data_IF_507761039101
#
_entry.id   IF_507761039101
#
_cell.length_a   1.000
_cell.length_b   1.000
_cell.length_c   1.000
_cell.angle_alpha   90.00
_cell.angle_beta   90.00
_cell.angle_gamma   90.00
#
_symmetry.space_group_name_H-M   'P 1'
#
loop_
_entity.id
_entity.type
_entity.pdbx_description
1 polymer ?
#
# COMPACT_ATOMS: atom_id res chain seq x y z
N UNK A 1 -51.05 -20.74 -40.09
CA UNK A 1 -50.17 -20.80 -38.53
C UNK A 1 -49.01 -21.18 -38.25
N UNK A 2 -47.94 -20.66 -38.83
CA UNK A 2 -46.58 -21.18 -38.79
C UNK A 2 -45.78 -20.60 -37.72
N UNK A 3 -45.53 -21.63 -37.61
CA UNK A 3 -44.76 -21.83 -36.22
C UNK A 3 -43.11 -21.12 -36.27
N UNK A 4 -42.56 -21.00 -35.12
CA UNK A 4 -41.64 -19.82 -34.79
C UNK A 4 -39.82 -20.44 -35.52
N UNK A 5 -39.25 -20.40 -35.71
CA UNK A 5 -37.79 -21.39 -35.59
C UNK A 5 -36.87 -21.46 -33.99
N UNK A 6 -36.71 -22.49 -33.44
CA UNK A 6 -35.88 -22.65 -32.38
C UNK A 6 -34.48 -22.17 -32.49
N UNK A 7 -34.40 -21.81 -31.27
CA UNK A 7 -33.06 -20.87 -30.86
C UNK A 7 -31.87 -21.92 -30.59
N UNK A 8 -30.94 -21.97 -31.20
CA UNK A 8 -29.45 -23.05 -31.25
C UNK A 8 -28.78 -22.63 -29.68
N UNK A 9 -29.10 -23.71 -28.86
CA UNK A 9 -27.74 -23.84 -27.44
C UNK A 9 -26.45 -23.65 -28.08
N UNK A 10 -25.67 -22.64 -27.41
CA UNK A 10 -24.40 -22.78 -27.75
C UNK A 10 -23.80 -23.18 -26.59
N UNK A 11 -22.97 -24.07 -26.16
CA UNK A 11 -22.21 -24.42 -24.66
C UNK A 11 -21.53 -23.41 -24.53
N UNK A 12 -21.38 -23.16 -23.04
CA UNK A 12 -20.29 -21.98 -22.21
C UNK A 12 -19.27 -22.68 -21.77
N UNK A 13 -18.07 -22.49 -22.50
CA UNK A 13 -16.64 -22.95 -22.33
C UNK A 13 -16.27 -22.59 -20.48
N UNK A 14 -16.31 -23.28 -19.89
CA UNK A 14 -15.83 -23.40 -18.76
C UNK A 14 -14.52 -23.18 -18.86
N UNK A 15 -13.95 -21.84 -18.52
CA UNK A 15 -11.90 -22.24 -18.05
C UNK A 15 -12.23 -22.55 -17.03
N UNK A 16 -11.23 -23.93 -16.65
CA UNK A 16 -10.77 -24.05 -15.29
C UNK A 16 -9.87 -23.39 -15.27
N UNK A 17 -9.51 -22.48 -14.00
CA UNK A 17 -8.56 -21.83 -13.40
C UNK A 17 -8.02 -22.41 -12.57
N UNK A 18 -6.72 -22.48 -13.02
CA UNK A 18 -4.99 -23.06 -12.93
C UNK A 18 -4.97 -23.09 -11.48
N UNK A 19 -5.10 -23.62 -10.05
CA UNK A 19 -4.60 -23.16 -8.91
C UNK A 19 -3.05 -23.00 -9.18
N UNK A 20 -2.96 -21.75 -8.74
CA UNK A 20 -1.14 -21.62 -8.28
C UNK A 20 -0.52 -22.15 -7.50
N UNK A 21 0.32 -23.04 -7.82
CA UNK A 21 0.99 -23.72 -7.10
C UNK A 21 2.21 -22.41 -6.23
N UNK A 22 1.46 -22.84 -4.33
CA UNK A 22 2.77 -22.04 -3.62
C UNK A 22 4.08 -22.57 -3.90
N UNK A 23 5.15 -21.63 -4.25
CA UNK A 23 6.40 -21.55 -3.98
C UNK A 23 6.93 -21.45 -2.60
N UNK A 24 7.71 -22.27 -2.00
CA UNK A 24 7.84 -21.90 -0.61
C UNK A 24 9.67 -22.09 -1.23
N UNK A 25 10.44 -20.99 -1.09
CA UNK A 25 11.76 -21.06 -1.56
C UNK A 25 12.52 -19.52 -0.20
N UNK A 26 12.56 -20.03 0.61
CA UNK A 26 13.40 -19.05 1.56
C UNK A 26 13.72 -20.50 2.76
N UNK A 27 14.87 -20.92 2.45
CA UNK A 27 16.03 -21.40 3.43
C UNK A 27 17.00 -21.61 2.67
N UNK A 28 17.75 -20.39 3.49
CA UNK A 28 19.34 -19.74 3.18
C UNK A 28 19.97 -20.83 4.01
N UNK A 29 20.24 -21.70 3.65
CA UNK A 29 21.23 -22.71 4.84
C UNK A 29 22.74 -21.82 4.74
N UNK A 30 23.44 -21.24 5.89
CA UNK A 30 24.65 -20.63 5.99
C UNK A 30 25.45 -22.03 6.14
N UNK A 31 26.74 -21.81 5.08
CA UNK A 31 27.94 -22.68 5.43
C UNK A 31 28.27 -22.63 7.15
N UNK A 32 28.63 -23.83 7.78
CA UNK A 32 29.38 -23.98 8.84
C UNK A 32 30.54 -24.50 8.74
N UNK A 33 31.33 -23.00 8.75
CA UNK A 33 33.28 -23.09 9.11
C UNK A 33 33.35 -24.17 10.25
N UNK A 34 34.38 -24.91 10.15
CA UNK A 34 34.49 -26.36 10.89
C UNK A 34 35.74 -25.28 12.16
N UNK A 35 35.52 -25.99 13.10
CA UNK A 35 36.54 -26.19 13.99
C UNK A 35 36.30 -27.36 15.05
N UNK A 36 37.00 -27.97 14.98
CA UNK A 36 37.39 -29.69 15.50
C UNK A 36 37.43 -29.70 17.37
N UNK A 37 36.83 -30.46 18.20
CA UNK A 37 36.90 -30.43 19.65
C UNK A 37 36.37 -31.61 20.51
N UNK A 38 36.17 -33.03 20.65
CA UNK A 38 35.76 -33.55 21.70
C UNK A 38 34.64 -34.02 21.79
N UNK A 39 34.49 -35.10 21.26
CA UNK A 39 33.58 -36.33 21.58
C UNK A 39 33.61 -36.57 23.13
N UNK A 40 33.09 -37.62 23.80
CA UNK A 40 31.99 -38.52 23.59
C UNK A 40 31.07 -38.26 24.50
N UNK A 41 29.32 -38.49 24.30
CA UNK A 41 28.49 -39.06 25.28
C UNK A 41 27.22 -39.93 24.25
N UNK A 42 26.98 -40.82 24.71
CA UNK A 42 26.11 -42.29 24.23
C UNK A 42 24.80 -42.38 25.16
N UNK A 43 23.94 -42.65 24.35
CA UNK A 43 22.29 -43.53 24.66
C UNK A 43 21.40 -42.37 24.14
N UNK A 44 20.03 -42.79 24.11
CA UNK A 44 20.11 -44.10 22.78
C UNK A 44 18.08 -43.87 22.59
N UNK A 45 18.23 -44.35 21.42
CA UNK A 45 16.95 -44.51 20.84
C UNK A 45 15.80 -45.33 21.30
N UNK A 46 14.74 -44.29 21.51
CA UNK A 46 13.04 -45.32 21.73
C UNK A 46 12.43 -44.49 20.81
N UNK A 47 11.91 -45.01 19.10
CA UNK A 47 10.84 -46.14 19.26
C UNK A 47 9.81 -46.16 19.63
N UNK A 48 8.65 -45.54 19.07
CA UNK A 48 7.07 -46.10 18.51
C UNK A 48 5.95 -46.12 19.80
N UNK A 49 5.04 -45.43 19.62
CA UNK A 49 3.78 -45.56 19.07
C UNK A 49 2.42 -44.44 19.25
N UNK A 50 2.07 -44.26 18.14
CA UNK A 50 0.18 -43.91 18.09
C UNK A 50 -0.54 -44.72 18.88
N UNK A 51 -1.60 -43.95 19.71
CA UNK A 51 -2.87 -43.56 18.74
C UNK A 51 -4.47 -42.79 19.21
N UNK A 52 -4.90 -42.42 18.14
CA UNK A 52 -6.30 -41.82 18.61
C UNK A 52 -6.74 -41.51 20.03
N UNK A 53 -7.35 -40.16 19.62
CA UNK A 53 -8.16 -40.10 20.60
C UNK A 53 -9.70 -39.01 20.17
N UNK A 54 -10.96 -39.67 19.73
CA UNK A 54 -12.04 -38.59 20.14
C UNK A 54 -12.61 -37.84 19.41
N UNK A 55 -12.89 -37.94 18.09
CA UNK A 55 -14.23 -36.55 17.77
C UNK A 55 -15.19 -36.92 18.46
N UNK A 56 -15.48 -35.69 19.12
CA UNK A 56 -17.01 -35.79 20.05
C UNK A 56 -17.45 -34.15 19.91
N UNK A 57 -18.98 -34.16 19.57
CA UNK A 57 -19.48 -32.68 19.77
C UNK A 57 -19.85 -31.94 18.27
N UNK A 58 -20.54 -32.80 17.29
CA UNK A 58 -21.90 -32.16 16.69
C UNK A 58 -22.74 -31.45 17.29
N UNK A 59 -23.04 -30.00 17.20
CA UNK A 59 -23.93 -29.55 17.84
C UNK A 59 -24.82 -28.62 17.08
N UNK A 60 -25.91 -29.22 16.94
CA UNK A 60 -27.46 -28.52 15.92
C UNK A 60 -27.39 -27.54 15.89
N UNK A 61 -27.96 -26.88 14.31
CA UNK A 61 -28.38 -25.77 13.85
C UNK A 61 -29.30 -25.37 14.40
N UNK A 62 -29.64 -23.80 15.54
CA UNK A 62 -30.42 -23.01 15.62
C UNK A 62 -31.16 -22.75 14.69
N UNK A 63 -32.36 -23.03 14.50
CA UNK A 63 -33.45 -22.41 13.47
C UNK A 63 -33.36 -20.54 13.25
N UNK A 64 -33.09 -20.26 12.18
CA UNK A 64 -33.02 -18.86 11.63
C UNK A 64 -34.53 -18.61 11.47
N UNK A 65 -35.22 -17.33 11.92
CA UNK A 65 -36.35 -16.86 12.23
C UNK A 65 -36.94 -16.44 11.08
N UNK A 66 -37.78 -16.24 9.97
CA UNK A 66 -38.43 -15.51 8.80
C UNK A 66 -38.70 -13.96 9.01
N UNK A 67 -38.44 -13.16 8.26
CA UNK A 67 -39.15 -11.86 7.63
C UNK A 67 -39.51 -10.93 8.56
N UNK A 68 -38.98 -10.06 8.18
CA UNK A 68 -38.87 -8.45 8.56
C UNK A 68 -38.96 -7.69 7.64
N UNK A 69 -39.54 -7.42 6.46
CA UNK A 69 -39.81 -6.34 5.31
C UNK A 69 -40.22 -5.22 5.74
N UNK A 70 -40.16 -4.50 6.41
CA UNK A 70 -40.37 -3.22 6.91
C UNK A 70 -39.45 -1.62 6.45
N UNK A 71 -39.79 -1.14 5.24
CA UNK A 71 -38.92 0.04 4.57
C UNK A 71 -39.88 1.17 4.73
N UNK A 72 -39.57 1.58 6.21
CA UNK A 72 -40.46 3.05 5.85
C UNK A 72 -39.78 3.86 5.00
N UNK A 73 -39.76 4.72 3.97
CA UNK A 73 -39.65 5.58 2.88
C UNK A 73 -40.61 6.93 3.79
N UNK A 74 -39.93 7.38 4.98
CA UNK A 74 -40.45 9.08 5.00
C UNK A 74 -39.28 9.63 5.00
N UNK A 75 -39.75 10.65 3.83
CA UNK A 75 -39.31 12.12 3.72
C UNK A 75 -39.30 12.75 4.42
N UNK A 76 -39.00 13.12 5.56
CA UNK A 76 -39.08 14.46 6.44
C UNK A 76 -39.74 15.80 5.33
N UNK A 77 -40.50 16.81 5.80
CA UNK A 77 -40.90 17.86 4.96
C UNK A 77 -39.35 18.90 5.71
N UNK A 78 -39.20 19.20 4.72
CA UNK A 78 -38.10 20.37 4.43
C UNK A 78 -38.82 21.56 5.05
N UNK A 79 -39.00 21.91 6.39
CA UNK A 79 -39.40 23.33 6.81
C UNK A 79 -38.45 23.92 7.12
N UNK A 80 -38.10 24.98 7.33
CA UNK A 80 -36.56 25.84 6.84
C UNK A 80 -36.95 26.98 6.30
N UNK A 81 -37.40 28.26 5.93
CA UNK A 81 -37.30 29.43 5.69
C UNK A 81 -36.16 29.55 6.32
N UNK A 82 -35.63 31.02 6.10
CA UNK A 82 -34.68 32.22 6.56
C UNK A 82 -33.37 31.61 6.22
N UNK A 83 -32.47 32.64 6.05
CA UNK A 83 -31.15 33.35 6.32
C UNK A 83 -30.01 32.60 4.85
N UNK A 84 -30.35 32.73 3.83
CA UNK A 84 -28.58 33.30 2.72
C UNK A 84 -28.70 34.72 2.78
N UNK A 85 -27.81 35.02 3.60
CA UNK A 85 -27.31 36.61 3.85
C UNK A 85 -26.86 36.95 2.54
N UNK A 86 -27.30 38.10 2.15
CA UNK A 86 -26.53 38.99 1.16
C UNK A 86 -25.40 39.14 0.69
N UNK A 87 -25.47 37.99 -0.59
CA UNK A 87 -24.41 38.39 -1.50
C UNK A 87 -24.11 39.75 -1.90
N UNK A 88 -22.92 40.35 -1.60
CA UNK A 88 -22.41 41.56 -2.47
C UNK A 88 -22.72 41.86 -3.89
N UNK A 89 -23.14 42.73 -4.65
CA UNK A 89 -23.21 42.89 -5.80
C UNK A 89 -22.20 42.73 -6.65
N UNK A 90 -22.10 41.29 -7.58
CA UNK A 90 -21.11 41.16 -8.84
C UNK A 90 -21.64 42.08 -9.72
N UNK A 91 -20.96 42.96 -10.02
CA UNK A 91 -21.06 43.34 -11.49
C UNK A 91 -21.09 42.47 -12.63
N UNK A 92 -22.32 42.87 -13.24
CA UNK A 92 -22.71 42.29 -14.79
C UNK A 92 -21.36 42.23 -15.89
N UNK A 93 -20.93 41.17 -15.74
CA UNK A 93 -20.16 41.17 -17.23
C UNK A 93 -20.41 42.13 -18.34
N UNK A 94 -19.60 42.76 -18.71
CA UNK A 94 -20.45 43.62 -19.98
C UNK A 94 -20.30 42.47 -21.48
N UNK A 95 -21.12 42.10 -21.60
CA UNK A 95 -21.21 41.75 -23.00
C UNK A 95 -20.41 42.19 -24.22
N UNK A 96 -19.58 41.87 -24.31
CA UNK A 96 -18.75 42.10 -25.46
C UNK A 96 -19.28 41.05 -26.26
N UNK A 97 -20.22 41.88 -27.64
CA UNK A 97 -20.00 41.04 -28.46
C UNK A 97 -19.10 40.86 -29.28
N UNK A 98 -18.42 39.52 -29.48
CA UNK A 98 -17.56 39.13 -30.88
C UNK A 98 -18.27 37.83 -31.92
N UNK A 99 -18.94 38.98 -32.13
CA UNK A 99 -19.51 37.56 -33.54
C UNK A 99 -18.30 37.67 -34.62
N UNK A 100 -16.73 36.78 -33.95
CA UNK A 100 -16.48 36.45 -35.21
C UNK A 100 -16.59 35.67 -35.75
N UNK A 101 -16.97 36.26 -37.22
CA UNK A 101 -17.18 35.05 -38.60
C UNK A 101 -16.26 34.12 -38.60
N UNK A 102 -16.72 33.12 -38.06
CA UNK A 102 -15.67 31.83 -38.64
C UNK A 102 -15.14 31.47 -39.75
N UNK A 103 -14.18 31.88 -40.70
CA UNK A 103 -13.64 31.71 -41.42
C UNK A 103 -14.03 30.23 -41.76
N UNK A 104 -14.86 29.72 -43.24
CA UNK A 104 -15.00 28.32 -43.27
C UNK A 104 -13.60 27.70 -43.30
N UNK A 105 -13.21 26.60 -42.94
CA UNK A 105 -12.05 25.49 -42.96
C UNK A 105 -11.46 25.38 -44.11
N UNK A 106 -10.82 25.63 -44.91
CA UNK A 106 -10.20 25.43 -46.36
C UNK A 106 -9.92 23.69 -46.21
N UNK A 107 -10.83 23.42 -46.67
CA UNK A 107 -10.37 21.81 -46.69
C UNK A 107 -8.97 21.14 -47.97
N UNK A 108 -7.92 21.61 -46.79
CA UNK A 108 -6.64 21.19 -47.59
C UNK A 108 -6.62 20.51 -49.10
N UNK A 109 -6.34 20.82 -49.99
CA UNK A 109 -6.03 19.54 -51.36
C UNK A 109 -5.88 18.27 -50.97
N UNK A 110 -5.98 17.72 -51.32
CA UNK A 110 -5.69 16.11 -51.09
C UNK A 110 -4.22 15.86 -51.75
N UNK A 111 -3.33 15.51 -50.77
CA UNK A 111 -2.18 15.35 -50.89
C UNK A 111 -1.46 13.96 -51.96
N UNK A 112 -1.37 14.75 -53.01
CA UNK A 112 -0.61 12.98 -54.25
C UNK A 112 -0.04 12.63 -53.63
N UNK A 113 -0.50 11.38 -53.28
CA UNK A 113 0.72 10.01 -52.68
C UNK A 113 1.86 10.17 -53.78
N UNK A 114 2.85 10.67 -53.26
CA UNK A 114 4.09 10.49 -53.13
C UNK A 114 4.55 9.24 -52.94
N UNK A 115 4.45 8.18 -53.90
CA UNK A 115 5.00 7.06 -53.74
C UNK A 115 6.44 7.17 -53.58
N UNK A 116 6.44 6.54 -51.88
CA UNK A 116 7.56 6.52 -50.71
C UNK A 116 8.58 5.16 -52.16
N UNK A 117 10.11 5.59 -52.14
CA UNK A 117 10.78 4.61 -52.30
C UNK A 117 10.98 3.36 -51.70
N UNK A 118 11.29 2.24 -51.91
CA UNK A 118 11.64 1.50 -51.04
C UNK A 118 12.52 1.64 -50.26
N UNK A 119 12.52 2.02 -49.04
CA UNK A 119 13.32 2.37 -48.30
C UNK A 119 14.26 0.53 -47.36
N UNK A 120 15.13 0.90 -48.47
CA UNK A 120 16.22 -0.55 -47.83
C UNK A 120 15.96 -0.83 -46.44
N UNK A 121 15.60 -1.74 -46.24
CA UNK A 121 15.94 -2.02 -44.41
C UNK A 121 17.18 -2.28 -44.19
N UNK A 122 17.43 -1.18 -43.67
CA UNK A 122 18.79 -1.69 -42.60
C UNK A 122 18.10 -3.13 -41.47
N UNK A 123 19.70 -3.60 -41.91
CA UNK A 123 19.50 -5.24 -41.45
C UNK A 123 19.21 -4.66 -39.93
N UNK A 124 18.47 -5.50 -38.98
CA UNK A 124 17.94 -5.41 -38.31
C UNK A 124 19.56 -6.22 -37.07
N UNK A 125 20.49 -5.33 -36.43
CA UNK A 125 21.37 -5.96 -35.67
C UNK A 125 20.66 -6.43 -34.80
N UNK A 126 20.64 -8.28 -34.74
CA UNK A 126 20.24 -9.18 -33.56
C UNK A 126 20.44 -7.87 -32.37
N UNK A 127 20.02 -7.25 -31.86
CA UNK A 127 19.87 -6.89 -30.27
C UNK A 127 20.25 -7.79 -29.15
N UNK A 128 21.44 -7.68 -28.23
CA UNK A 128 21.18 -8.64 -27.29
C UNK A 128 19.92 -9.14 -26.56
N UNK A 129 19.93 -10.28 -25.81
CA UNK A 129 18.34 -10.74 -25.31
C UNK A 129 18.44 -9.72 -24.46
N UNK A 130 17.43 -8.84 -24.34
CA UNK A 130 16.90 -7.47 -23.20
C UNK A 130 16.51 -8.64 -21.78
N UNK A 131 17.20 -8.65 -20.68
CA UNK A 131 16.68 -9.42 -19.81
C UNK A 131 15.34 -8.31 -19.27
N UNK A 132 14.23 -9.65 -19.41
CA UNK A 132 13.19 -8.89 -19.01
C UNK A 132 12.72 -8.89 -17.50
N UNK A 133 13.80 -9.28 -16.56
CA UNK A 133 13.45 -9.05 -15.04
C UNK A 133 14.82 -8.56 -14.65
N UNK A 134 14.67 -7.71 -13.70
CA UNK A 134 15.93 -7.25 -13.12
C UNK A 134 15.85 -7.54 -11.89
N UNK A 135 17.25 -8.11 -11.50
CA UNK A 135 17.97 -8.91 -10.63
C UNK A 135 17.56 -8.14 -9.28
N UNK A 136 17.41 -8.36 -7.80
CA UNK A 136 17.44 -7.07 -6.65
C UNK A 136 18.36 -6.79 -6.62
N UNK A 137 19.85 -6.98 -6.61
CA UNK A 137 21.18 -6.50 -6.68
C UNK A 137 20.80 -5.21 -7.68
N UNK A 138 20.54 -5.07 -9.28
CA UNK A 138 20.46 -4.38 -10.02
C UNK A 138 19.49 -3.49 -9.63
N UNK A 139 18.30 -3.78 -8.97
CA UNK A 139 17.87 -2.38 -8.27
C UNK A 139 18.63 -1.40 -7.21
N UNK A 140 18.72 -2.34 -6.49
CA UNK A 140 19.75 -1.30 -5.56
C UNK A 140 20.61 -0.79 -6.22
N UNK A 141 21.09 -1.07 -6.88
CA UNK A 141 22.22 -0.16 -7.54
C UNK A 141 21.37 0.90 -8.36
N UNK A 142 20.64 0.86 -9.17
CA UNK A 142 19.94 1.79 -9.59
C UNK A 142 19.52 2.84 -8.75
N UNK A 143 18.79 2.22 -7.78
CA UNK A 143 18.09 3.52 -6.49
C UNK A 143 19.94 3.97 -5.85
N UNK A 144 20.57 3.23 -5.84
CA UNK A 144 21.44 3.93 -5.37
C UNK A 144 22.85 5.20 -5.75
N UNK A 145 22.75 4.98 -7.14
CA UNK A 145 23.00 5.69 -8.46
C UNK A 145 22.24 6.84 -8.54
N UNK A 146 20.64 6.48 -8.35
CA UNK A 146 19.89 7.70 -8.67
C UNK A 146 20.08 8.86 -7.18
N UNK A 147 20.05 8.83 -6.07
CA UNK A 147 20.15 9.01 -4.57
C UNK A 147 21.66 9.63 -5.27
N UNK A 148 22.51 9.07 -4.98
CA UNK A 148 23.91 10.25 -5.34
C UNK A 148 24.14 10.92 -6.56
N UNK A 149 23.58 10.91 -7.72
CA UNK A 149 22.84 11.70 -8.72
C UNK A 149 22.09 12.90 -8.14
N UNK A 150 21.18 12.61 -7.05
CA UNK A 150 20.06 14.12 -6.73
C UNK A 150 20.99 14.43 -5.46
N UNK A 151 21.55 13.78 -4.64
CA UNK A 151 22.71 14.16 -3.75
C UNK A 151 23.68 15.29 -4.15
N UNK A 152 24.39 15.00 -5.62
CA UNK A 152 25.61 15.33 -6.15
C UNK A 152 24.89 17.04 -6.90
N UNK A 153 23.64 17.09 -6.96
CA UNK A 153 22.78 18.22 -7.73
C UNK A 153 22.68 17.95 -9.16
N UNK A 154 24.34 16.67 -9.68
CA UNK A 154 24.38 16.47 -11.03
C UNK A 154 22.99 16.78 -12.42
N UNK A 155 23.09 17.32 -13.06
CA UNK A 155 21.94 16.73 -14.00
C UNK A 155 22.41 16.62 -15.36
N UNK A 156 22.65 15.38 -15.95
CA UNK A 156 23.02 15.09 -16.88
C UNK A 156 21.96 15.81 -18.22
N UNK A 157 23.11 16.27 -19.23
CA UNK A 157 22.19 16.48 -20.49
C UNK A 157 20.87 15.70 -21.05
N UNK A 158 21.46 14.14 -21.27
CA UNK A 158 20.50 13.39 -21.30
C UNK A 158 18.83 13.18 -20.07
N UNK A 159 19.46 13.60 -19.05
CA UNK A 159 18.54 13.12 -17.63
C UNK A 159 19.31 12.11 -17.15
N UNK A 160 19.32 12.05 -15.62
CA UNK A 160 19.78 10.77 -14.60
C UNK A 160 19.55 9.38 -15.08
N UNK A 161 18.42 8.83 -15.22
CA UNK A 161 17.41 7.79 -15.41
C UNK A 161 18.03 7.27 -16.71
N UNK A 162 18.35 7.92 -17.81
CA UNK A 162 18.95 7.63 -19.25
C UNK A 162 20.49 7.23 -19.35
N UNK A 163 21.33 8.31 -17.94
CA UNK A 163 22.79 8.02 -18.14
C UNK A 163 22.77 6.75 -17.04
N UNK A 164 22.12 6.54 -15.80
CA UNK A 164 22.15 5.05 -15.13
C UNK A 164 21.87 3.98 -16.33
N UNK A 165 20.37 4.04 -17.30
CA UNK A 165 20.63 2.67 -18.48
C UNK A 165 21.72 2.69 -19.06
N UNK A 166 22.44 3.57 -19.80
CA UNK A 166 23.49 3.51 -20.47
C UNK A 166 24.48 3.47 -19.36
N UNK A 167 24.97 3.67 -18.62
CA UNK A 167 26.07 2.93 -17.46
C UNK A 167 26.19 1.55 -17.08
N UNK A 168 24.61 0.82 -16.82
CA UNK A 168 24.40 -0.20 -16.48
C UNK A 168 23.95 -1.17 -17.64
N UNK A 169 24.03 -0.87 -18.74
CA UNK A 169 23.80 -1.46 -20.10
C UNK A 169 22.19 -1.95 -19.81
N UNK A 170 21.44 -1.15 -19.32
CA UNK A 170 20.02 -1.89 -19.06
C UNK A 170 19.30 -0.96 -19.85
N UNK A 171 17.79 -1.49 -20.31
CA UNK A 171 16.79 -1.18 -20.95
C UNK A 171 16.17 0.21 -19.86
N UNK A 172 15.98 1.53 -20.48
CA UNK A 172 15.53 2.90 -20.02
C UNK A 172 13.75 2.38 -19.23
N UNK A 173 13.25 1.71 -19.67
CA UNK A 173 12.06 1.69 -19.47
C UNK A 173 12.27 1.11 -17.64
N UNK A 174 13.11 -0.05 -18.03
CA UNK A 174 13.22 -1.26 -16.40
C UNK A 174 13.92 -0.21 -15.11
N UNK A 175 14.66 1.08 -15.35
CA UNK A 175 15.48 1.75 -15.06
C UNK A 175 14.58 2.85 -14.40
N UNK A 176 13.83 3.16 -15.51
CA UNK A 176 12.89 4.43 -15.27
C UNK A 176 11.41 3.88 -14.01
N UNK A 177 10.94 2.24 -14.38
CA UNK A 177 9.82 1.92 -13.53
C UNK A 177 10.95 1.87 -12.16
N UNK A 178 12.15 0.99 -11.86
CA UNK A 178 12.22 1.18 -10.49
C UNK A 178 12.62 2.62 -9.76
N UNK A 179 12.74 3.92 -10.45
CA UNK A 179 12.79 4.80 -10.32
C UNK A 179 11.90 5.44 -9.73
N UNK A 180 10.78 5.21 -10.42
CA UNK A 180 9.72 5.53 -10.38
C UNK A 180 8.78 4.92 -8.89
N UNK A 181 8.81 3.87 -8.87
CA UNK A 181 8.49 3.09 -7.86
C UNK A 181 9.53 3.06 -6.31
N UNK A 182 10.29 3.64 -6.67
CA UNK A 182 11.46 3.96 -5.31
C UNK A 182 10.99 5.43 -4.83
N UNK A 183 10.29 6.56 -5.63
CA UNK A 183 9.89 7.55 -5.38
C UNK A 183 8.87 7.84 -5.20
N UNK A 184 7.94 6.85 -4.90
CA UNK A 184 6.86 6.34 -5.10
C UNK A 184 6.78 5.95 -3.34
N UNK A 185 7.53 5.18 -3.30
CA UNK A 185 7.96 4.58 -1.75
C UNK A 185 8.30 5.54 -0.99
N UNK A 186 9.11 6.35 -1.45
CA UNK A 186 10.02 7.40 -0.61
C UNK A 186 8.95 8.18 -0.50
N UNK A 187 7.94 8.99 -0.80
CA UNK A 187 6.86 9.65 -0.79
C UNK A 187 5.72 9.33 0.15
N UNK A 188 5.18 8.05 0.22
CA UNK A 188 4.74 7.02 0.68
C UNK A 188 4.70 7.30 2.43
N UNK A 189 6.29 6.47 2.05
CA UNK A 189 6.87 6.27 3.69
C UNK A 189 6.97 7.50 4.76
N UNK A 190 7.18 9.04 3.92
CA UNK A 190 7.09 9.98 4.51
C UNK A 190 5.61 10.70 4.69
N UNK A 191 5.10 10.74 3.82
CA UNK A 191 3.51 10.80 4.08
C UNK A 191 2.93 9.99 5.37
N UNK A 192 2.96 8.60 5.22
CA UNK A 192 2.53 7.75 6.28
C UNK A 192 3.03 8.35 7.70
N UNK A 193 4.65 8.74 8.08
CA UNK A 193 5.47 8.92 8.73
C UNK A 193 4.79 10.27 9.87
N UNK A 194 4.08 11.32 8.65
CA UNK A 194 3.71 12.36 8.70
C UNK A 194 2.43 12.40 9.74
N UNK A 195 1.21 11.20 9.21
CA UNK A 195 0.03 10.71 9.66
C UNK A 195 0.12 10.15 10.79
N UNK A 196 1.04 9.20 11.07
CA UNK A 196 1.33 8.73 12.53
C UNK A 196 2.30 9.74 13.56
N UNK A 197 2.63 11.10 13.30
CA UNK A 197 3.01 11.88 14.35
C UNK A 197 1.86 12.37 14.38
N UNK A 198 0.77 12.96 13.87
CA UNK A 198 -0.25 13.38 13.84
C UNK A 198 -1.07 12.67 14.75
N UNK A 199 -1.35 11.48 14.40
CA UNK A 199 -2.54 10.48 15.30
C UNK A 199 -1.52 10.55 16.39
N UNK A 200 -0.26 10.09 17.34
CA UNK A 200 0.25 10.42 18.41
C UNK A 200 0.09 11.80 18.72
N UNK A 201 0.14 13.31 18.54
CA UNK A 201 0.02 13.91 18.71
C UNK A 201 -1.63 14.54 19.40
N UNK A 202 -2.74 14.18 18.60
CA UNK A 202 -3.80 14.03 19.12
C UNK A 202 -4.27 13.39 19.82
N UNK A 203 -3.53 11.92 19.92
CA UNK A 203 -3.93 10.84 21.04
C UNK A 203 -3.34 11.63 22.62
N UNK A 204 -2.52 11.80 22.42
CA UNK A 204 -1.58 12.57 23.58
C UNK A 204 -2.30 14.17 23.89
N UNK A 205 -2.83 14.63 23.28
CA UNK A 205 -3.94 15.56 23.34
C UNK A 205 -4.95 15.60 23.91
N UNK A 206 -5.44 13.42 24.31
CA UNK A 206 -6.43 13.69 24.94
C UNK A 206 -7.61 13.72 23.74
N UNK A 207 -7.47 13.57 22.56
CA UNK A 207 -8.36 13.43 21.72
C UNK A 207 -8.93 12.06 21.42
N UNK A 208 -10.07 11.74 21.91
CA UNK A 208 -11.06 10.65 21.80
C UNK A 208 -11.70 10.08 20.82
N UNK A 209 -11.90 10.84 20.06
CA UNK A 209 -12.47 10.38 18.68
C UNK A 209 -11.37 10.10 17.51
N UNK A 210 -11.78 9.23 16.75
CA UNK A 210 -11.09 8.86 15.48
C UNK A 210 -11.58 9.66 14.49
N UNK A 211 -12.45 9.55 14.18
CA UNK A 211 -12.85 10.49 13.03
C UNK A 211 -12.15 11.83 13.34
N UNK A 212 -12.06 12.80 13.99
CA UNK A 212 -11.82 14.04 14.41
C UNK A 212 -10.49 14.05 14.32
N UNK A 213 -9.31 13.10 14.70
CA UNK A 213 -8.16 13.21 14.33
C UNK A 213 -8.13 12.80 13.02
N UNK A 214 -8.47 11.94 12.10
CA UNK A 214 -8.62 11.95 10.74
C UNK A 214 -8.66 12.94 9.84
N UNK A 215 -9.55 13.66 9.94
CA UNK A 215 -10.17 15.18 9.52
C UNK A 215 -9.09 15.84 9.49
N UNK A 216 -8.54 16.16 11.08
CA UNK A 216 -7.44 17.25 11.76
C UNK A 216 -5.70 16.78 10.67
N UNK A 217 -5.73 15.32 10.59
CA UNK A 217 -4.58 15.19 9.75
C UNK A 217 -4.56 15.05 8.21
N UNK A 218 -5.93 14.39 7.76
CA UNK A 218 -5.87 15.18 6.60
C UNK A 218 -6.23 16.74 6.01
N UNK A 219 -6.52 17.59 6.92
CA UNK A 219 -6.73 18.80 6.24
C UNK A 219 -5.12 19.50 6.74
N UNK A 220 -4.53 19.14 7.49
CA UNK A 220 -3.16 19.31 7.43
C UNK A 220 -1.96 19.14 6.57
N UNK A 221 -2.36 17.63 6.22
CA UNK A 221 -1.48 17.48 5.10
C UNK A 221 -1.93 17.58 3.62
N UNK A 222 -3.24 18.48 3.60
CA UNK A 222 -4.12 18.46 2.22
C UNK A 222 -3.78 17.23 1.69
N UNK A 223 -4.72 15.74 2.55
CA UNK A 223 -4.86 14.77 2.36
C UNK A 223 -6.26 14.59 1.94
N UNK A 224 -6.64 13.86 1.29
CA UNK A 224 -8.18 12.77 1.27
C UNK A 224 -8.21 11.59 2.81
N UNK A 225 -9.24 12.11 3.62
CA UNK A 225 -10.00 11.68 4.83
C UNK A 225 -9.94 10.10 5.12
N UNK A 226 -10.08 9.45 3.71
CA UNK A 226 -10.38 8.03 3.86
C UNK A 226 -9.00 7.25 3.53
N UNK A 227 -8.05 8.08 3.14
CA UNK A 227 -6.27 7.89 2.82
C UNK A 227 -5.94 7.65 4.16
N UNK A 228 -6.36 8.47 5.23
CA UNK A 228 -5.55 8.75 6.25
C UNK A 228 -6.26 7.57 7.32
N UNK A 229 -7.84 7.51 7.41
CA UNK A 229 -8.13 6.54 7.70
C UNK A 229 -7.66 5.12 7.25
N UNK A 230 -8.12 4.81 6.54
CA UNK A 230 -7.14 3.81 5.65
C UNK A 230 -5.57 2.99 6.14
N UNK A 231 -4.43 4.48 6.05
CA UNK A 231 -3.51 4.04 6.54
C UNK A 231 -3.71 4.19 8.43
N UNK A 232 -4.26 4.67 8.81
CA UNK A 232 -4.53 4.36 9.99
C UNK A 232 -5.32 2.82 10.81
N UNK A 233 -6.16 2.24 9.99
CA UNK A 233 -6.50 1.03 10.01
C UNK A 233 -5.33 -0.13 9.74
N UNK A 234 -4.54 0.17 8.40
CA UNK A 234 -3.79 -0.42 8.09
C UNK A 234 -2.28 -0.55 9.63
N UNK A 235 -1.75 0.31 10.04
CA UNK A 235 -1.23 0.60 11.26
C UNK A 235 -1.22 0.03 12.13
N UNK A 236 -2.96 -0.43 12.05
CA UNK A 236 -3.20 -1.29 13.43
C UNK A 236 -3.85 -2.62 13.13
N UNK A 237 -3.75 -2.73 11.75
CA UNK A 237 -4.43 -3.95 11.42
C UNK A 237 -3.24 -5.61 12.14
N UNK A 238 -3.83 -6.37 12.84
CA UNK A 238 -3.65 -7.54 13.56
C UNK A 238 -2.97 -8.50 12.73
N UNK A 239 -1.80 -8.73 12.41
CA UNK A 239 -1.02 -9.94 11.47
C UNK A 239 -1.21 -11.18 12.55
N UNK A 240 -1.74 -12.48 12.19
CA UNK A 240 -1.70 -13.38 12.82
C UNK A 240 -0.40 -14.23 13.21
N UNK A 241 0.55 -13.82 12.18
CA UNK A 241 2.11 -14.26 11.73
C UNK A 241 3.00 -13.85 13.08
N UNK A 242 2.26 -12.79 13.83
CA UNK A 242 3.03 -12.45 15.31
C UNK A 242 2.27 -12.87 16.27
N UNK A 243 1.17 -13.50 16.54
CA UNK A 243 0.90 -14.55 17.54
C UNK A 243 2.20 -15.21 17.64
N UNK A 244 2.42 -16.32 17.15
CA UNK A 244 3.53 -17.08 17.49
C UNK A 244 5.34 -16.70 17.90
N UNK A 245 5.46 -15.44 17.63
CA UNK A 245 6.55 -14.68 18.35
C UNK A 245 6.60 -15.17 19.89
N UNK A 246 7.54 -14.59 20.77
CA UNK A 246 7.62 -15.11 22.48
C UNK A 246 7.40 -13.83 22.30
N UNK A 247 6.42 -13.49 23.91
CA UNK A 247 6.89 -12.14 24.20
C UNK A 247 8.24 -11.57 24.74
N UNK A 248 8.23 -10.21 24.34
CA UNK A 248 9.50 -9.42 25.54
C UNK A 248 9.52 -8.93 26.74
N UNK A 249 10.61 -9.04 27.52
CA UNK A 249 10.43 -9.07 28.57
C UNK A 249 10.31 -7.52 28.71
N UNK A 250 9.75 -7.12 29.98
CA UNK A 250 9.12 -5.58 30.31
C UNK A 250 10.35 -4.71 30.23
N UNK A 251 11.64 -4.84 30.51
CA UNK A 251 12.68 -4.08 30.37
C UNK A 251 13.03 -3.53 28.68
N UNK A 252 13.20 -4.88 28.28
CA UNK A 252 13.12 -4.59 26.90
C UNK A 252 12.00 -3.96 26.09
N UNK A 253 10.81 -4.02 26.53
CA UNK A 253 9.47 -3.45 26.01
C UNK A 253 9.42 -2.08 26.52
N UNK A 254 10.16 -1.50 27.45
CA UNK A 254 10.04 0.20 28.05
C UNK A 254 11.18 0.36 26.95
N UNK A 255 12.44 0.01 26.79
CA UNK A 255 13.14 0.10 26.00
C UNK A 255 12.45 0.40 24.49
N UNK A 256 12.36 -0.73 23.76
CA UNK A 256 11.03 -0.70 22.54
C UNK A 256 10.61 1.07 22.26
N UNK A 257 9.26 1.14 23.45
CA UNK A 257 8.60 2.20 23.71
C UNK A 257 9.22 3.87 23.43
N UNK A 258 10.24 4.02 24.39
CA UNK A 258 11.31 4.85 24.63
C UNK A 258 11.73 5.22 23.01
N UNK A 259 12.40 4.42 22.06
CA UNK A 259 13.31 4.26 21.06
C UNK A 259 11.96 4.52 19.95
N UNK A 260 11.01 4.19 19.89
CA UNK A 260 9.63 4.87 19.13
C UNK A 260 8.68 5.78 20.00
N UNK A 261 9.21 6.66 20.91
CA UNK A 261 8.95 8.00 21.08
C UNK A 261 9.48 8.57 20.25
N UNK A 262 10.96 8.34 20.66
CA UNK A 262 12.19 9.26 19.59
C UNK A 262 12.26 8.77 18.46
N UNK A 263 11.45 8.11 17.83
CA UNK A 263 11.34 7.81 16.27
C UNK A 263 10.16 8.96 16.34
N UNK A 264 9.33 9.37 16.89
CA UNK A 264 8.09 10.08 16.86
C UNK A 264 8.30 11.88 16.78
N UNK A 265 9.60 12.18 17.71
CA UNK A 265 10.08 12.63 17.32
C UNK A 265 11.09 13.57 16.22
N UNK A 266 11.75 12.64 15.24
CA UNK A 266 12.34 12.72 14.63
C UNK A 266 11.71 13.54 13.39
N UNK A 267 12.52 14.58 12.08
CA UNK A 267 11.68 15.18 11.21
C UNK A 267 11.65 14.83 10.20
N UNK A 268 12.15 13.26 10.02
CA UNK A 268 12.20 12.45 8.77
C UNK A 268 12.26 11.19 9.25
N UNK A 269 11.59 9.98 8.56
CA UNK A 269 11.58 8.81 8.51
C UNK A 269 12.94 7.97 8.03
N UNK A 270 13.27 7.83 8.95
CA UNK A 270 14.60 6.77 8.78
C UNK A 270 14.49 5.79 7.50
N UNK A 271 15.74 5.63 7.16
CA UNK A 271 15.95 4.97 5.49
C UNK A 271 15.89 3.53 5.91
N UNK A 272 16.11 2.81 7.22
CA UNK A 272 16.02 1.57 7.57
C UNK A 272 14.51 1.65 8.22
N UNK A 273 13.44 0.61 7.42
CA UNK A 273 12.74 0.32 8.80
C UNK A 273 12.59 0.77 10.39
N UNK A 274 11.70 0.92 10.84
CA UNK A 274 11.44 0.94 12.38
C UNK A 274 12.01 -0.11 12.76
N UNK A 275 11.11 -0.91 12.83
CA UNK A 275 11.42 -2.56 13.29
C UNK A 275 12.65 -3.02 13.01
N UNK A 276 13.15 -2.92 12.37
CA UNK A 276 14.66 -2.90 11.95
C UNK A 276 15.64 -2.30 12.83
N UNK A 277 15.31 -1.00 12.67
CA UNK A 277 16.27 0.23 13.88
C UNK A 277 16.02 -0.59 15.31
N UNK A 278 14.92 -0.50 15.34
CA UNK A 278 14.95 -0.56 16.43
C UNK A 278 15.70 -1.82 17.59
N UNK A 279 15.50 -3.13 16.79
CA UNK A 279 16.04 -4.48 16.87
C UNK A 279 17.24 -4.43 16.68
N UNK A 280 18.15 -3.37 15.67
CA UNK A 280 19.72 -3.39 15.71
C UNK A 280 20.26 -2.35 17.22
N UNK A 281 19.30 -1.75 17.79
CA UNK A 281 19.77 -0.63 18.90
C UNK A 281 19.51 -1.88 20.12
N UNK A 282 18.23 -2.42 20.18
CA UNK A 282 18.15 -3.05 21.33
C UNK A 282 19.23 -4.52 21.45
N UNK A 283 19.12 -4.78 19.89
CA UNK A 283 20.48 -6.42 20.07
C UNK A 283 19.58 -7.22 20.54
N UNK A 284 19.01 -7.51 21.67
CA UNK A 284 18.00 -8.40 22.09
C UNK A 284 16.65 -9.43 21.55
N UNK A 285 16.45 -8.12 20.63
CA UNK A 285 14.82 -8.28 20.02
C UNK A 285 14.89 -8.43 18.80
N UNK A 286 13.80 -9.71 18.25
CA UNK A 286 13.94 -10.04 16.67
C UNK A 286 13.18 -8.70 16.36
N UNK A 287 13.10 -7.37 14.92
CA UNK A 287 11.92 -7.12 14.32
C UNK A 287 10.29 -7.27 14.81
N UNK A 288 10.70 -8.96 14.29
CA UNK A 288 9.15 -9.50 14.28
C UNK A 288 8.65 -8.83 15.92
N UNK A 289 9.18 -9.00 17.05
CA UNK A 289 9.30 -8.99 18.06
C UNK A 289 8.87 -7.52 18.54
N UNK A 290 9.51 -6.69 17.66
CA UNK A 290 9.19 -4.95 17.81
C UNK A 290 8.32 -5.15 17.05
N UNK A 291 7.85 -5.47 16.18
CA UNK A 291 6.64 -5.07 15.75
C UNK A 291 5.38 -5.63 16.82
N UNK A 292 5.05 -6.48 16.84
CA UNK A 292 4.28 -7.68 17.88
C UNK A 292 3.99 -6.11 18.95
N UNK A 293 4.99 -5.98 19.41
CA UNK A 293 5.11 -4.74 20.80
C UNK A 293 4.15 -3.51 20.59
N UNK A 294 5.08 -3.21 19.56
CA UNK A 294 4.57 -1.80 18.94
C UNK A 294 3.20 -1.56 18.27
N UNK A 295 3.09 -3.07 17.71
CA UNK A 295 0.92 -3.10 17.64
C UNK A 295 0.39 -3.40 18.82
N UNK A 296 0.51 -4.02 20.05
CA UNK A 296 -0.26 -4.12 21.05
C UNK A 296 -0.33 -2.80 21.61
N UNK A 297 0.56 -1.59 22.24
CA UNK A 297 1.14 -0.92 22.98
C UNK A 297 -0.09 0.36 21.66
N UNK A 298 -0.14 -0.14 20.46
CA UNK A 298 -0.78 1.18 19.52
C UNK A 298 -1.97 1.01 19.58
N UNK A 299 -2.94 -0.93 19.01
CA UNK A 299 -3.59 -0.81 19.73
C UNK A 299 -4.89 -0.97 20.83
N UNK A 300 -4.33 -0.88 22.21
CA UNK A 300 -5.20 -0.28 23.10
C UNK A 300 -5.76 1.30 22.91
N UNK A 301 -4.79 1.62 22.33
CA UNK A 301 -5.64 3.47 21.83
C UNK A 301 -6.22 3.29 20.68
N UNK A 302 -6.21 2.84 19.99
CA UNK A 302 -6.60 2.48 18.66
C UNK A 302 -8.92 2.14 19.19
N UNK A 303 -8.61 0.87 19.97
CA UNK A 303 -9.61 0.45 19.76
C UNK A 303 -10.68 1.86 20.97
N UNK A 304 -9.93 1.97 22.06
CA UNK A 304 -10.87 3.23 22.83
C UNK A 304 -11.16 4.13 21.71
N UNK A 305 -10.59 4.75 21.44
CA UNK A 305 -10.91 5.57 20.00
C UNK A 305 -11.57 5.35 19.14
N UNK A 306 -11.80 3.85 18.37
CA UNK A 306 -12.81 3.54 17.63
C UNK A 306 -14.20 3.34 18.44
N UNK A 307 -14.36 2.88 19.21
CA UNK A 307 -15.39 2.40 20.35
C UNK A 307 -16.12 3.89 21.28
N UNK A 308 -15.43 4.60 21.25
CA UNK A 308 -16.33 6.31 21.63
C UNK A 308 -16.62 6.90 20.67
N UNK A 309 -17.55 6.13 20.03
CA UNK A 309 -18.65 6.87 18.82
C UNK A 309 -19.47 7.50 19.79
N UNK A 310 -19.49 9.12 19.55
CA UNK A 310 -20.08 10.08 20.18
C UNK A 310 -21.96 9.51 20.22
N UNK A 311 -22.55 9.39 21.60
CA UNK A 311 -24.05 9.02 21.67
C UNK A 311 -24.70 10.37 21.48
N UNK A 312 -24.55 11.63 20.80
CA UNK A 312 -25.21 12.18 20.02
C UNK A 312 -25.62 12.39 18.68
N UNK A 313 -25.72 11.17 18.24
CA UNK A 313 -25.89 10.78 17.15
C UNK A 313 -27.03 9.81 17.19
N UNK A 314 -27.40 9.23 17.92
CA UNK A 314 -28.43 8.38 18.22
C UNK A 314 -30.15 9.48 18.98
N UNK A 315 -29.75 10.59 19.19
CA UNK A 315 -31.03 11.54 19.54
C UNK A 315 -30.93 12.53 18.25
N UNK A 316 -31.60 11.89 17.07
CA UNK A 316 -32.33 12.90 15.82
C UNK A 316 -33.33 12.32 15.36
#
# INVERSE_FOLDING_TARGET
MSKPPERSSRPRLIKKGVTSDGRPEDRVAYPVEATPGSSPETLPREQKKTPTGSRAGRSPMAARPPQGTDRPLRRAPVSGSDQWGLLPDRPLFPVAGRTAKRQPFQRSQPKVKRRAAPRKRARARFAPPVPKKLTPEQRRQIEERYRAMVASGERPPEGRRKTIAREMGLPYALVSEVVKNHLHRERLRRTNFEIEKIYWREVLAGQDDAHAIVERAAAHLKLDPGRVWWWLEKLHEWRKALDAEPEVSEIERATILALYQEYLKRDAPPEKGLHLLISETVGSVTPRQVHKTLLQYRLSFWNQLKNNVRPDRVAS
#
